data_IF_338013024182
#
_entry.id   IF_338013024182
#
_cell.length_a   1.000
_cell.length_b   1.000
_cell.length_c   1.000
_cell.angle_alpha   90.00
_cell.angle_beta   90.00
_cell.angle_gamma   90.00
#
_symmetry.space_group_name_H-M   'P 1'
#
loop_
_entity.id
_entity.type
_entity.pdbx_description
1 polymer ?
#
# COMPACT_ATOMS: atom_id res chain seq x y z
N UNK A 1 20.87 -7.69 -18.40
CA UNK A 1 20.80 -7.56 -19.51
C UNK A 1 20.35 -5.52 -19.44
N UNK A 2 20.80 -4.84 -19.75
CA UNK A 2 20.20 -3.05 -19.76
C UNK A 2 18.76 -2.78 -19.95
N UNK A 3 17.79 -2.80 -19.21
CA UNK A 3 16.24 -2.46 -19.34
C UNK A 3 16.90 -0.93 -20.03
N UNK A 4 16.53 -0.80 -21.10
CA UNK A 4 17.01 0.63 -21.28
C UNK A 4 15.51 1.53 -21.21
N UNK A 5 15.86 2.86 -20.99
CA UNK A 5 14.67 3.74 -21.46
C UNK A 5 14.23 3.64 -22.87
N UNK A 6 13.19 3.10 -23.28
CA UNK A 6 12.60 3.18 -24.61
C UNK A 6 12.04 3.90 -25.28
N UNK A 7 11.80 4.00 -26.40
CA UNK A 7 11.27 5.13 -27.03
C UNK A 7 9.60 5.04 -26.62
N UNK A 8 9.20 4.74 -25.70
CA UNK A 8 7.87 4.09 -25.67
C UNK A 8 7.51 4.22 -24.07
N UNK A 9 8.09 4.95 -23.57
CA UNK A 9 7.82 5.72 -22.41
C UNK A 9 7.79 7.05 -22.33
N UNK A 10 6.37 7.12 -22.31
CA UNK A 10 5.96 8.21 -21.54
C UNK A 10 6.38 9.05 -20.35
N UNK A 11 7.23 9.83 -20.39
CA UNK A 11 7.95 10.69 -19.00
C UNK A 11 7.19 12.03 -18.77
N UNK A 12 7.30 12.96 -18.03
CA UNK A 12 7.47 14.35 -17.83
C UNK A 12 8.07 14.79 -16.52
N UNK A 13 8.96 16.25 -16.97
CA UNK A 13 9.35 16.80 -15.59
C UNK A 13 8.21 16.95 -14.56
N UNK A 14 8.49 16.79 -13.19
CA UNK A 14 7.70 16.84 -12.26
C UNK A 14 7.70 18.53 -11.92
N UNK A 15 8.48 19.18 -12.13
CA UNK A 15 8.74 20.53 -12.14
C UNK A 15 7.79 21.22 -13.18
N UNK A 16 8.16 21.09 -14.31
CA UNK A 16 7.79 22.27 -15.64
C UNK A 16 6.32 21.11 -16.23
N UNK A 17 6.57 20.14 -15.93
CA UNK A 17 5.40 19.50 -16.93
C UNK A 17 6.21 19.13 -18.49
N UNK A 18 7.39 19.28 -18.86
CA UNK A 18 7.96 19.19 -20.06
C UNK A 18 8.57 17.35 -20.35
N UNK A 19 8.26 16.79 -21.58
CA UNK A 19 8.70 15.34 -22.02
C UNK A 19 10.10 15.67 -22.10
N UNK A 20 11.09 16.81 -21.75
CA UNK A 20 12.18 16.55 -22.31
C UNK A 20 13.23 16.26 -21.19
N UNK A 21 12.93 14.68 -20.57
CA UNK A 21 13.88 14.17 -19.38
C UNK A 21 14.76 13.54 -20.09
N UNK A 22 16.04 13.48 -19.90
CA UNK A 22 17.16 12.56 -20.18
C UNK A 22 17.91 12.09 -18.87
N UNK A 23 18.36 11.30 -19.23
CA UNK A 23 19.17 10.66 -18.15
C UNK A 23 20.27 11.74 -17.87
N UNK A 24 20.76 12.15 -16.34
CA UNK A 24 22.26 12.88 -16.28
C UNK A 24 23.27 11.65 -16.82
N UNK A 25 23.91 12.47 -17.46
CA UNK A 25 25.16 11.57 -17.58
C UNK A 25 26.29 11.93 -16.87
N UNK A 26 27.08 10.86 -15.84
CA UNK A 26 27.76 11.41 -14.95
C UNK A 26 29.61 11.38 -15.50
N UNK A 27 29.89 11.93 -15.96
CA UNK A 27 30.99 12.20 -16.56
C UNK A 27 32.37 11.15 -15.76
N UNK A 28 31.85 10.83 -14.49
CA UNK A 28 33.02 9.51 -14.39
C UNK A 28 32.26 8.60 -14.03
N UNK A 29 31.37 7.77 -14.42
CA UNK A 29 30.52 6.73 -14.00
C UNK A 29 29.66 6.94 -12.57
N UNK A 30 28.96 5.91 -11.97
CA UNK A 30 28.42 6.36 -10.91
C UNK A 30 29.93 5.67 -9.82
N UNK A 31 29.77 6.38 -8.61
CA UNK A 31 30.67 6.18 -7.48
C UNK A 31 30.19 5.08 -6.58
N UNK A 32 30.49 3.78 -6.31
CA UNK A 32 29.55 2.95 -5.39
C UNK A 32 29.57 3.43 -3.63
N UNK A 33 28.67 3.79 -3.28
CA UNK A 33 28.09 4.07 -2.04
C UNK A 33 28.44 5.92 -1.64
N UNK A 34 28.20 6.29 -2.86
CA UNK A 34 28.16 8.05 -2.75
C UNK A 34 26.90 8.13 -3.61
N UNK A 35 26.87 7.38 -4.38
CA UNK A 35 25.37 7.70 -5.65
C UNK A 35 24.69 6.67 -5.11
N UNK A 36 23.67 6.53 -4.11
CA UNK A 36 22.78 5.65 -4.35
C UNK A 36 22.10 5.18 -6.00
N UNK A 37 21.63 3.90 -5.77
CA UNK A 37 21.08 3.36 -7.60
C UNK A 37 20.19 4.72 -8.25
N UNK A 38 20.18 6.10 -7.44
CA UNK A 38 19.03 7.06 -8.33
C UNK A 38 19.95 7.24 -9.53
N UNK A 39 19.33 6.58 -10.51
CA UNK A 39 19.17 7.54 -11.89
C UNK A 39 18.79 8.54 -11.89
N UNK A 40 19.70 10.03 -11.22
CA UNK A 40 19.17 11.48 -11.71
C UNK A 40 19.03 11.47 -13.32
N UNK A 41 17.80 11.96 -13.03
CA UNK A 41 17.27 12.86 -14.92
C UNK A 41 17.62 14.53 -14.49
N UNK A 42 18.05 14.87 -15.63
CA UNK A 42 17.77 16.51 -16.22
C UNK A 42 16.83 16.52 -16.51
N UNK A 43 16.17 18.07 -16.77
CA UNK A 43 15.45 18.02 -17.70
C UNK A 43 15.44 19.15 -18.49
N UNK A 44 15.49 19.19 -19.55
CA UNK A 44 16.31 20.01 -20.65
C UNK A 44 15.60 21.50 -20.47
N UNK A 45 13.78 21.70 -20.06
CA UNK A 45 13.76 23.16 -20.56
C UNK A 45 13.48 23.29 -19.29
N UNK A 46 13.53 22.92 -18.08
CA UNK A 46 13.97 23.86 -17.18
C UNK A 46 14.73 23.83 -16.20
N UNK A 47 15.91 22.95 -16.43
CA UNK A 47 17.57 22.54 -15.25
C UNK A 47 16.63 21.36 -14.40
N UNK A 48 15.69 20.97 -13.92
CA UNK A 48 15.51 20.83 -12.88
C UNK A 48 16.08 18.67 -12.81
N UNK A 49 16.67 18.83 -11.97
CA UNK A 49 17.03 17.39 -11.73
C UNK A 49 16.35 16.73 -10.33
N UNK A 50 15.87 15.17 -11.11
CA UNK A 50 15.31 14.82 -10.35
C UNK A 50 15.00 13.15 -11.03
N UNK A 51 13.54 12.35 -10.31
CA UNK A 51 12.94 11.19 -11.04
C UNK A 51 12.04 12.20 -12.37
N UNK A 52 11.94 11.61 -13.18
CA UNK A 52 10.65 11.74 -13.89
C UNK A 52 9.20 10.82 -13.68
N UNK A 53 8.20 12.25 -13.72
CA UNK A 53 7.20 11.15 -13.51
C UNK A 53 6.50 10.37 -14.78
N UNK A 54 6.52 8.99 -14.98
CA UNK A 54 5.85 7.94 -16.11
C UNK A 54 4.14 8.29 -16.38
N UNK A 55 3.97 7.91 -17.20
CA UNK A 55 2.77 7.73 -17.81
C UNK A 55 2.20 6.52 -18.78
N UNK A 56 1.10 5.77 -18.39
CA UNK A 56 1.01 5.00 -19.22
C UNK A 56 0.47 5.26 -21.11
N UNK A 57 0.10 6.38 -20.75
CA UNK A 57 -0.39 7.03 -22.54
C UNK A 57 0.07 8.49 -22.47
N UNK A 58 0.61 9.01 -23.94
CA UNK A 58 0.73 10.25 -24.21
C UNK A 58 0.15 11.22 -23.49
N UNK A 59 -1.54 10.89 -24.01
CA UNK A 59 -2.52 11.61 -23.59
C UNK A 59 -2.59 12.29 -22.56
N UNK A 60 -1.83 11.34 -20.98
CA UNK A 60 -1.96 11.33 -19.88
C UNK A 60 -0.90 12.48 -19.55
N UNK A 61 0.57 12.23 -20.05
CA UNK A 61 1.54 12.56 -19.81
C UNK A 61 1.29 14.17 -21.00
N UNK A 62 0.85 14.29 -21.89
CA UNK A 62 0.16 15.78 -22.28
C UNK A 62 -0.55 16.67 -21.88
N UNK A 63 -1.98 16.08 -20.81
CA UNK A 63 -2.29 16.61 -19.89
C UNK A 63 -1.82 17.12 -19.17
N UNK A 64 -0.78 16.35 -18.18
CA UNK A 64 0.29 16.93 -16.99
C UNK A 64 1.14 17.88 -17.49
N UNK A 65 1.38 18.16 -18.67
CA UNK A 65 2.17 19.32 -18.76
C UNK A 65 1.86 20.17 -19.39
N UNK A 66 0.18 20.53 -19.63
CA UNK A 66 -0.81 21.41 -20.27
C UNK A 66 -1.57 22.14 -18.51
N UNK A 67 -1.90 21.12 -17.46
CA UNK A 67 -1.70 21.62 -15.98
C UNK A 67 -0.78 22.42 -15.76
N UNK A 68 0.77 21.99 -15.54
CA UNK A 68 1.47 22.41 -15.41
C UNK A 68 1.88 23.71 -15.46
N UNK A 69 1.39 23.85 -17.07
CA UNK A 69 1.56 25.18 -17.79
C UNK A 69 0.34 26.47 -17.50
N UNK A 70 -0.43 25.47 -16.75
CA UNK A 70 -1.12 27.03 -16.21
C UNK A 70 -2.39 27.61 -17.70
N UNK A 71 -2.35 26.42 -18.70
CA UNK A 71 -3.14 27.00 -19.88
C UNK A 71 -4.82 26.76 -19.99
N UNK A 72 -5.19 26.11 -18.51
CA UNK A 72 -6.82 26.56 -18.14
C UNK A 72 -7.48 26.35 -16.87
N UNK A 73 -8.51 26.59 -16.42
CA UNK A 73 -8.90 26.23 -14.95
C UNK A 73 -8.47 25.17 -14.94
N UNK A 74 -8.61 24.51 -14.01
CA UNK A 74 -8.39 22.85 -13.32
C UNK A 74 -10.53 22.71 -13.91
N UNK A 75 -10.63 21.46 -14.70
CA UNK A 75 -11.72 21.10 -14.64
C UNK A 75 -12.00 20.71 -12.97
N UNK A 76 -13.74 20.70 -13.02
CA UNK A 76 -14.20 20.73 -11.21
C UNK A 76 -14.27 19.04 -11.45
N UNK A 77 -13.20 18.81 -10.16
CA UNK A 77 -12.79 17.84 -9.81
C UNK A 77 -14.37 16.74 -10.05
N UNK A 78 -13.71 15.94 -11.08
CA UNK A 78 -14.83 14.43 -11.41
C UNK A 78 -14.55 13.74 -9.84
N UNK A 79 -15.44 13.45 -9.21
CA UNK A 79 -15.80 12.99 -8.06
C UNK A 79 -14.78 12.05 -7.90
N UNK A 80 -13.85 11.90 -7.41
CA UNK A 80 -12.42 11.30 -7.60
C UNK A 80 -13.34 9.22 -7.05
N UNK A 81 -13.11 8.80 -7.94
CA UNK A 81 -14.07 7.54 -7.48
C UNK A 81 -13.59 6.61 -6.56
N UNK A 82 -14.21 5.75 -5.69
CA UNK A 82 -14.14 5.54 -4.22
C UNK A 82 -12.18 5.16 -4.19
N UNK A 83 -11.44 5.50 -3.43
CA UNK A 83 -10.39 5.26 -3.12
C UNK A 83 -10.15 3.89 -2.51
N UNK A 84 -8.90 3.30 -2.84
CA UNK A 84 -8.68 1.64 -2.44
C UNK A 84 -7.51 2.32 -1.54
N UNK A 85 -7.25 2.20 -0.66
CA UNK A 85 -6.38 2.21 0.66
C UNK A 85 -5.69 0.74 0.89
N UNK A 86 -4.64 0.55 0.58
CA UNK A 86 -4.36 -1.20 1.33
C UNK A 86 -3.56 -0.50 3.09
N UNK A 87 -3.81 -1.45 3.73
CA UNK A 87 -3.74 -1.49 5.19
C UNK A 87 -2.18 -1.63 5.04
N UNK A 88 -1.09 -1.56 5.81
CA UNK A 88 0.01 -1.70 6.01
C UNK A 88 0.03 -1.99 7.64
N UNK A 89 0.01 -3.16 8.40
CA UNK A 89 0.24 -3.16 9.57
C UNK A 89 1.92 -3.27 9.87
N UNK A 90 2.65 -2.78 10.09
CA UNK A 90 3.57 -2.84 10.69
C UNK A 90 4.05 -3.24 12.49
N UNK A 91 5.35 -4.14 12.39
CA UNK A 91 5.67 -4.78 13.57
C UNK A 91 7.60 -4.18 13.64
N UNK A 92 7.37 -3.37 14.61
CA UNK A 92 8.39 -3.00 14.83
C UNK A 92 9.95 -3.64 15.95
N UNK A 93 9.01 -4.27 16.83
CA UNK A 93 9.41 -4.94 17.74
C UNK A 93 10.47 -6.10 17.45
N UNK A 94 11.54 -6.25 17.77
CA UNK A 94 12.40 -7.27 18.16
C UNK A 94 11.38 -9.08 17.89
N UNK A 95 11.65 -9.93 16.56
CA UNK A 95 11.78 -11.14 16.90
C UNK A 95 12.16 -12.27 18.11
N UNK A 96 13.24 -11.55 18.49
CA UNK A 96 13.64 -12.15 19.52
C UNK A 96 14.09 -11.15 20.73
N UNK A 97 13.88 -11.48 22.28
CA UNK A 97 14.32 -10.52 23.64
C UNK A 97 15.32 -10.96 23.67
N UNK A 98 16.32 -10.69 23.03
CA UNK A 98 17.53 -10.81 23.23
C UNK A 98 18.00 -9.08 23.10
N UNK A 99 18.60 -9.46 24.07
CA UNK A 99 18.96 -7.58 24.35
C UNK A 99 20.65 -7.41 24.12
N UNK A 100 20.85 -8.65 23.03
CA UNK A 100 22.10 -8.35 21.98
C UNK A 100 21.91 -7.77 20.63
N UNK A 101 20.42 -7.88 20.13
CA UNK A 101 19.97 -8.37 19.14
C UNK A 101 19.91 -5.82 19.05
N UNK A 102 19.30 -5.52 20.31
CA UNK A 102 19.35 -3.95 20.93
C UNK A 102 20.76 -2.92 20.06
N UNK A 103 21.63 -4.17 20.25
CA UNK A 103 22.72 -3.32 19.81
C UNK A 103 23.27 -2.87 18.24
N UNK A 104 22.41 -4.19 17.18
CA UNK A 104 22.53 -4.43 15.55
C UNK A 104 21.91 -2.83 15.29
N UNK A 105 22.05 -2.25 14.69
CA UNK A 105 21.46 -1.16 13.95
C UNK A 105 21.09 -1.17 12.84
N UNK A 106 19.95 -2.49 12.63
CA UNK A 106 19.36 -2.89 11.86
C UNK A 106 17.89 -3.62 12.37
N UNK A 107 17.43 -2.64 13.14
CA UNK A 107 15.73 -3.47 13.67
C UNK A 107 14.91 -3.65 12.20
N UNK A 108 14.42 -5.32 12.60
CA UNK A 108 13.68 -5.57 10.88
C UNK A 108 12.24 -5.39 11.20
N UNK A 109 12.10 -4.26 10.27
CA UNK A 109 10.97 -3.94 10.32
C UNK A 109 9.86 -5.06 9.58
N UNK A 110 8.88 -5.47 9.67
CA UNK A 110 7.97 -6.49 9.15
C UNK A 110 6.62 -6.06 9.07
N UNK A 111 5.86 -6.32 7.84
CA UNK A 111 4.30 -6.12 7.47
C UNK A 111 3.60 -7.49 7.86
N UNK A 112 2.81 -7.57 8.73
CA UNK A 112 2.15 -8.35 9.37
C UNK A 112 0.69 -8.63 8.65
N UNK A 113 -0.04 -9.82 8.85
CA UNK A 113 -1.33 -9.49 8.53
C UNK A 113 -1.67 -9.55 9.79
N UNK A 114 -3.04 -8.94 10.02
CA UNK A 114 -3.59 -8.86 11.07
C UNK A 114 -5.07 -9.03 11.58
N UNK A 115 -5.32 -9.53 12.72
CA UNK A 115 -6.81 -9.24 13.20
C UNK A 115 -7.05 -9.09 14.35
N UNK A 116 -8.69 -9.18 14.19
CA UNK A 116 -8.95 -8.69 15.72
C UNK A 116 -8.82 -10.01 17.09
N UNK A 117 -8.63 -9.64 18.00
CA UNK A 117 -8.42 -11.27 18.93
C UNK A 117 -7.79 -10.58 20.34
N UNK A 118 -8.89 -11.22 21.20
CA UNK A 118 -8.39 -10.91 23.08
C UNK A 118 -8.72 -9.46 23.37
N UNK A 119 -9.67 -8.38 22.52
CA UNK A 119 -8.81 -7.34 22.82
C UNK A 119 -7.97 -6.35 21.91
N UNK A 120 -7.41 -6.63 20.87
CA UNK A 120 -6.30 -6.08 20.85
C UNK A 120 -5.95 -6.57 19.01
N UNK A 121 -5.25 -5.69 18.30
CA UNK A 121 -4.18 -6.46 16.92
C UNK A 121 -3.58 -7.78 17.15
N UNK A 122 -3.94 -8.79 16.45
CA UNK A 122 -2.88 -10.33 16.79
C UNK A 122 -2.60 -9.95 15.52
N UNK A 123 -1.47 -10.36 15.16
CA UNK A 123 -0.29 -10.74 14.17
C UNK A 123 -1.37 -12.28 13.05
N UNK A 124 -1.58 -11.94 12.14
CA UNK A 124 -1.27 -13.69 11.92
C UNK A 124 -0.37 -14.54 11.23
N UNK A 125 -0.19 -15.58 10.26
CA UNK A 125 0.75 -16.04 9.93
C UNK A 125 1.02 -15.65 8.15
N UNK A 126 0.58 -14.38 8.22
CA UNK A 126 1.47 -13.44 7.01
C UNK A 126 2.48 -12.58 7.63
N UNK A 127 3.63 -12.56 7.05
CA UNK A 127 4.73 -11.92 7.31
C UNK A 127 5.90 -11.85 5.98
N UNK A 128 6.03 -10.65 5.55
CA UNK A 128 7.17 -10.13 4.96
C UNK A 128 7.64 -8.97 5.15
N UNK A 129 9.23 -8.56 5.03
CA UNK A 129 9.62 -7.72 5.15
C UNK A 129 9.04 -6.52 4.24
N UNK A 130 9.01 -5.24 5.50
CA UNK A 130 8.78 -4.03 4.67
C UNK A 130 8.70 -3.84 2.97
N UNK A 131 10.34 -3.68 2.92
CA UNK A 131 10.92 -3.18 1.62
C UNK A 131 9.85 -4.37 1.00
N UNK A 132 9.70 -5.40 0.54
CA UNK A 132 8.89 -6.29 -0.28
C UNK A 132 7.66 -5.81 -0.77
N UNK A 133 6.78 -5.71 0.89
CA UNK A 133 5.78 -5.45 0.75
C UNK A 133 5.52 -4.10 0.50
N UNK A 134 6.42 -3.19 0.49
CA UNK A 134 6.68 -1.43 0.48
C UNK A 134 6.62 -1.64 -1.89
N UNK A 135 7.35 -2.43 -1.97
CA UNK A 135 7.45 -2.79 -3.60
C UNK A 135 6.77 -3.36 -4.26
N UNK A 136 5.54 -4.37 -3.34
CA UNK A 136 4.52 -4.56 -4.20
C UNK A 136 3.66 -3.83 -4.21
N UNK A 137 3.55 -3.19 -3.35
CA UNK A 137 1.85 -1.79 -3.08
C UNK A 137 2.56 -0.47 -3.94
N UNK A 138 3.75 -0.36 -4.25
CA UNK A 138 4.51 0.92 -4.33
C UNK A 138 4.69 0.61 -6.02
N UNK A 139 4.37 -0.80 -6.49
CA UNK A 139 5.14 -1.17 -7.66
C UNK A 139 4.15 -0.63 -9.05
N UNK A 140 4.30 -0.60 -10.18
CA UNK A 140 3.97 -0.20 -11.38
C UNK A 140 2.73 -0.91 -11.43
N UNK A 141 2.17 -2.27 -10.59
CA UNK A 141 1.38 -2.82 -11.23
C UNK A 141 -0.22 -2.64 -9.94
N UNK A 142 0.50 -2.08 -8.61
CA UNK A 142 -0.66 -1.86 -7.71
C UNK A 142 -0.38 0.21 -8.10
N UNK A 143 0.06 0.29 -7.72
CA UNK A 143 1.07 1.88 -7.86
C UNK A 143 -0.37 3.01 -6.47
N UNK A 144 0.05 2.10 -5.07
CA UNK A 144 -0.94 2.97 -4.13
C UNK A 144 -0.69 4.29 -4.14
N UNK A 145 -1.37 5.07 -4.06
CA UNK A 145 -1.48 6.78 -4.01
C UNK A 145 -1.07 7.17 -2.84
N UNK A 146 -1.90 6.16 -1.76
CA UNK A 146 -1.98 6.36 -0.38
C UNK A 146 -2.20 4.91 0.50
N UNK A 147 -1.70 5.10 1.71
CA UNK A 147 -1.21 3.73 2.34
C UNK A 147 -1.92 3.86 3.66
N UNK A 148 -2.52 2.96 4.94
CA UNK A 148 -3.20 2.97 5.53
C UNK A 148 -2.73 2.19 6.47
N UNK A 149 -1.06 3.59 7.38
CA UNK A 149 -0.01 2.79 8.23
C UNK A 149 -0.43 1.97 9.31
N UNK A 150 -0.89 1.18 10.45
CA UNK A 150 -0.59 0.67 11.59
C UNK A 150 0.83 0.33 12.48
N UNK A 151 0.66 0.78 13.34
CA UNK A 151 2.23 0.64 14.11
C UNK A 151 1.67 -0.27 15.29
N UNK A 152 1.86 -1.36 15.07
CA UNK A 152 1.38 -2.41 15.85
C UNK A 152 1.75 -2.34 17.37
N UNK A 153 3.25 -1.86 17.40
CA UNK A 153 3.35 -1.69 19.06
C UNK A 153 3.01 -0.48 19.48
N UNK A 154 2.73 0.83 18.64
CA UNK A 154 2.12 1.73 19.83
C UNK A 154 0.42 1.20 20.01
N UNK A 155 -0.41 1.05 18.88
CA UNK A 155 -1.77 0.01 19.06
C UNK A 155 -2.12 -0.82 20.17
N UNK A 156 -0.78 -1.58 20.58
CA UNK A 156 -1.14 -2.83 21.41
C UNK A 156 -0.37 -2.57 22.49
N UNK A 157 0.57 -2.02 22.85
CA UNK A 157 1.91 -1.32 24.15
C UNK A 157 1.54 0.00 24.34
N UNK A 158 1.16 0.84 23.64
CA UNK A 158 1.51 2.13 23.56
C UNK A 158 2.84 2.66 23.48
N UNK A 159 3.65 1.98 22.74
CA UNK A 159 5.32 2.11 22.38
C UNK A 159 5.12 2.44 20.88
N UNK A 160 4.55 4.00 20.50
CA UNK A 160 5.28 3.73 18.61
C UNK A 160 6.98 3.74 18.66
N UNK A 161 7.22 3.15 17.67
CA UNK A 161 8.82 3.77 17.27
C UNK A 161 8.79 4.53 16.03
N UNK A 162 8.61 5.57 16.65
CA UNK A 162 8.67 6.82 15.25
C UNK A 162 10.25 7.29 14.90
N UNK A 163 10.88 6.50 15.42
CA UNK A 163 12.73 6.54 14.74
C UNK A 163 12.54 6.15 13.47
N UNK A 164 11.97 4.26 13.71
CA UNK A 164 11.26 3.38 11.84
C UNK A 164 10.59 4.11 11.70
N UNK A 165 9.48 4.28 11.74
CA UNK A 165 8.43 4.69 11.12
C UNK A 165 8.47 6.42 10.10
N UNK A 166 9.45 6.98 10.51
CA UNK A 166 9.83 8.18 9.65
C UNK A 166 10.55 7.58 8.67
N UNK A 167 11.54 6.76 8.96
CA UNK A 167 11.60 6.18 7.36
C UNK A 167 11.34 5.67 6.03
N UNK A 168 9.93 5.24 6.28
CA UNK A 168 8.70 4.37 5.80
C UNK A 168 8.35 4.67 4.72
N UNK A 169 7.53 6.34 5.33
CA UNK A 169 6.93 7.39 4.66
C UNK A 169 7.32 8.02 3.47
N UNK A 170 8.04 7.63 2.72
CA UNK A 170 8.51 8.60 1.70
C UNK A 170 8.05 8.39 0.17
N UNK A 171 7.40 7.79 0.13
CA UNK A 171 6.99 7.66 -1.70
C UNK A 171 5.29 7.41 -1.83
N UNK A 172 4.58 7.78 -0.81
CA UNK A 172 3.44 8.13 -0.55
C UNK A 172 2.47 8.57 -0.03
N UNK A 173 1.25 9.30 0.37
CA UNK A 173 0.89 9.58 1.23
C UNK A 173 0.08 8.52 2.24
N UNK A 174 0.48 9.00 3.67
CA UNK A 174 0.50 8.07 4.74
C UNK A 174 -0.45 8.52 5.82
N UNK A 175 -1.48 7.77 6.19
CA UNK A 175 -2.33 7.35 7.17
C UNK A 175 -2.12 6.64 7.77
N UNK A 176 -2.11 7.44 9.10
CA UNK A 176 -0.89 6.55 10.08
C UNK A 176 -1.89 6.58 11.61
N UNK A 177 -1.91 5.32 12.02
CA UNK A 177 -2.42 5.07 13.51
C UNK A 177 -1.01 4.44 13.73
N UNK A 178 -0.93 5.19 15.15
CA UNK A 178 -0.14 5.35 15.89
C UNK A 178 -0.33 4.75 17.28
N UNK A 179 -1.50 4.37 17.19
CA UNK A 179 -2.05 4.25 18.88
C UNK A 179 -2.49 5.14 19.98
N UNK A 180 -2.20 6.29 19.76
CA UNK A 180 -2.19 7.54 20.40
C UNK A 180 -3.28 7.42 21.19
N UNK A 181 -3.55 7.76 22.70
CA UNK A 181 -4.08 7.08 24.15
C UNK A 181 -4.31 8.62 24.49
N UNK A 182 -4.17 9.57 24.25
CA UNK A 182 -4.10 11.16 24.52
C UNK A 182 -4.58 11.88 23.04
N UNK A 183 -4.85 13.10 22.96
CA UNK A 183 -4.55 13.87 21.33
C UNK A 183 -3.59 14.02 21.46
N UNK A 184 -2.69 14.65 22.04
CA UNK A 184 -1.58 15.39 21.78
C UNK A 184 -0.28 13.85 21.62
N UNK A 185 -0.53 13.11 22.02
CA UNK A 185 -0.12 11.43 21.18
C UNK A 185 -0.13 11.45 19.97
N UNK A 186 -1.52 11.08 19.54
CA UNK A 186 -2.03 11.22 18.12
C UNK A 186 -1.13 12.17 17.19
N UNK A 187 -1.05 13.37 17.92
CA UNK A 187 -0.68 14.82 16.62
C UNK A 187 0.71 14.51 16.93
N UNK A 188 1.49 14.04 18.01
CA UNK A 188 3.27 13.10 17.27
C UNK A 188 3.38 12.73 15.59
N UNK A 189 2.46 12.11 15.59
CA UNK A 189 2.87 11.43 14.20
C UNK A 189 2.88 12.29 13.59
N UNK A 190 2.13 13.67 13.34
CA UNK A 190 2.28 14.61 12.35
C UNK A 190 3.81 15.09 11.88
N UNK A 191 4.46 14.53 13.36
CA UNK A 191 6.42 14.79 12.76
C UNK A 191 6.91 13.60 11.95
N UNK A 192 6.21 12.76 11.39
CA UNK A 192 6.71 11.75 10.39
C UNK A 192 6.37 11.99 9.07
N UNK A 193 5.71 13.34 8.75
CA UNK A 193 5.67 13.98 7.11
C UNK A 193 4.57 13.23 7.05
N UNK A 194 3.59 13.02 7.38
CA UNK A 194 1.91 11.80 7.32
C UNK A 194 1.20 13.21 6.93
N UNK A 195 0.36 12.50 5.47
CA UNK A 195 -0.93 13.27 5.37
C UNK A 195 -2.02 13.07 6.54
N UNK A 196 -2.01 12.22 7.29
CA UNK A 196 -3.28 13.11 8.12
C UNK A 196 -2.84 11.31 9.20
N UNK A 197 -2.79 11.53 10.69
CA UNK A 197 -3.01 11.05 11.88
C UNK A 197 -4.14 10.47 11.80
N UNK A 198 -4.63 9.48 12.44
CA UNK A 198 -5.42 8.84 12.44
C UNK A 198 -5.60 7.85 14.13
N UNK A 199 -7.34 8.58 14.58
CA UNK A 199 -7.19 8.31 16.08
C UNK A 199 -8.52 7.21 15.92
N UNK A 200 -8.09 6.49 16.51
CA UNK A 200 -8.82 4.52 16.71
C UNK A 200 -9.72 4.90 18.19
N UNK A 201 -10.88 4.62 17.99
CA UNK A 201 -11.78 4.50 19.43
C UNK A 201 -10.97 3.15 20.14
N UNK A 202 -10.59 2.13 19.46
CA UNK A 202 -9.47 1.23 20.19
C UNK A 202 -8.61 1.43 21.38
N UNK A 203 -8.12 3.06 20.78
CA UNK A 203 -6.93 3.69 21.30
C UNK A 203 -7.38 4.64 22.26
N UNK A 204 -8.30 5.84 21.44
CA UNK A 204 -8.49 6.84 22.17
C UNK A 204 -9.66 6.68 22.93
N UNK A 205 -9.46 6.90 24.47
CA UNK A 205 -10.80 7.06 25.74
C UNK A 205 -12.12 7.60 25.55
N UNK A 206 -12.23 8.30 24.71
CA UNK A 206 -13.73 8.67 25.11
C UNK A 206 -14.01 10.39 23.45
N UNK A 207 -14.83 10.47 23.41
CA UNK A 207 -15.37 11.60 22.82
C UNK A 207 -15.10 12.58 22.96
N UNK A 208 -14.97 13.08 24.50
CA UNK A 208 -14.54 14.15 24.30
C UNK A 208 -12.93 14.58 24.26
N UNK A 209 -11.85 12.96 23.84
CA UNK A 209 -10.88 13.02 23.86
C UNK A 209 -11.00 13.51 22.21
N UNK A 210 -11.92 12.82 21.09
CA UNK A 210 -12.13 13.51 19.89
C UNK A 210 -12.38 14.91 19.67
N UNK A 211 -13.07 15.99 20.86
CA UNK A 211 -13.23 16.77 20.56
C UNK A 211 -12.23 17.79 20.80
N UNK A 212 -11.06 17.20 21.69
CA UNK A 212 -9.62 18.11 21.53
C UNK A 212 -9.04 17.61 21.08
N UNK A 213 -8.91 16.92 20.35
CA UNK A 213 -8.30 16.45 18.93
C UNK A 213 -8.91 17.12 17.98
N UNK A 214 -9.73 17.55 17.25
CA UNK A 214 -10.50 18.52 16.79
C UNK A 214 -9.86 19.77 17.05
N UNK A 215 -9.53 20.53 18.30
CA UNK A 215 -9.22 21.53 18.36
C UNK A 215 -7.48 21.47 18.13
N UNK A 216 -7.05 20.62 18.00
CA UNK A 216 -5.68 20.53 18.00
C UNK A 216 -5.41 20.67 16.52
N UNK A 217 -6.09 19.84 15.41
CA UNK A 217 -5.94 19.41 14.35
C UNK A 217 -7.41 19.15 13.64
N UNK A 218 -8.40 19.57 12.95
CA UNK A 218 -9.40 19.56 12.00
C UNK A 218 -9.01 18.36 10.90
N UNK A 219 -7.75 18.15 10.26
CA UNK A 219 -7.34 17.33 9.84
C UNK A 219 -7.34 16.08 9.53
N UNK A 220 -7.52 15.66 11.29
CA UNK A 220 -6.99 14.13 12.25
C UNK A 220 -8.39 13.34 11.15
N UNK A 221 -8.22 12.13 11.55
CA UNK A 221 -8.91 11.03 10.94
C UNK A 221 -9.82 10.27 12.26
N UNK A 222 -10.63 10.79 12.50
CA UNK A 222 -11.51 9.64 13.46
C UNK A 222 -11.61 8.40 13.17
N UNK A 223 -11.41 6.71 13.63
CA UNK A 223 -11.28 5.79 13.25
C UNK A 223 -11.99 5.28 13.86
N UNK A 224 -13.56 4.83 13.58
CA UNK A 224 -14.35 4.47 14.63
C UNK A 224 -14.39 2.43 14.23
N UNK A 225 -13.20 1.83 15.52
CA UNK A 225 -12.96 0.57 15.49
C UNK A 225 -14.25 -0.49 15.99
N UNK A 226 -14.68 -1.33 15.39
CA UNK A 226 -16.16 -1.82 15.70
C UNK A 226 -16.15 -3.39 15.11
N UNK A 227 -16.30 -4.05 16.96
CA UNK A 227 -16.48 -4.93 16.67
C UNK A 227 -18.13 -6.04 16.85
N UNK A 228 -19.17 -5.33 16.63
CA UNK A 228 -20.56 -5.39 16.65
C UNK A 228 -20.88 -3.88 17.59
N UNK A 229 -20.10 -3.39 18.30
CA UNK A 229 -20.28 -1.95 18.59
C UNK A 229 -19.22 -1.58 18.76
N UNK A 230 -19.40 -0.58 18.91
CA UNK A 230 -17.68 0.62 18.91
C UNK A 230 -16.76 0.25 20.28
N UNK A 231 -15.34 0.16 20.09
CA UNK A 231 -14.91 -0.91 21.04
C UNK A 231 -14.40 1.19 21.41
N UNK A 232 -13.76 0.87 22.95
CA UNK A 232 -12.89 1.82 23.58
C UNK A 232 -12.28 1.13 24.04
N UNK A 233 -10.81 2.17 24.27
CA UNK A 233 -10.00 1.57 24.89
C UNK A 233 -10.52 2.03 26.54
N UNK A 234 -10.71 1.13 27.43
CA UNK A 234 -10.49 1.13 29.13
C UNK A 234 -11.90 2.11 29.17
N UNK A 235 -12.95 1.03 29.37
CA UNK A 235 -14.44 1.93 28.59
C UNK A 235 -14.92 3.03 29.83
N UNK A 236 -14.45 4.13 29.74
CA UNK A 236 -14.58 5.59 30.40
C UNK A 236 -15.98 6.12 29.69
N UNK A 237 -16.09 5.70 28.10
CA UNK A 237 -16.86 5.86 27.41
C UNK A 237 -18.30 4.71 27.22
N UNK A 238 -19.63 5.37 27.40
CA UNK A 238 -20.59 4.25 26.94
C UNK A 238 -21.08 4.27 26.11
N UNK A 239 -21.04 5.43 25.22
CA UNK A 239 -21.86 5.60 23.81
C UNK A 239 -21.03 4.48 22.99
N UNK A 240 -21.08 3.03 22.49
CA UNK A 240 -20.97 2.29 21.70
C UNK A 240 -21.93 1.83 20.47
N UNK A 241 -23.28 2.79 20.43
CA UNK A 241 -23.74 2.88 19.31
C UNK A 241 -22.84 3.27 18.27
N UNK A 242 -23.15 3.04 17.32
CA UNK A 242 -22.03 3.07 16.00
C UNK A 242 -22.42 4.32 15.33
N UNK A 243 -23.92 4.63 15.10
CA UNK A 243 -24.44 5.39 14.21
C UNK A 243 -24.45 6.86 15.32
N UNK A 244 -24.37 6.53 16.54
CA UNK A 244 -24.96 7.88 17.52
C UNK A 244 -23.09 8.17 17.75
N UNK A 245 -22.34 7.22 18.17
CA UNK A 245 -20.87 7.88 17.63
C UNK A 245 -20.48 8.39 16.70
N UNK A 246 -21.00 8.12 15.74
CA UNK A 246 -20.78 8.82 14.14
C UNK A 246 -21.05 9.72 14.16
N UNK A 247 -22.97 10.46 14.94
CA UNK A 247 -23.31 11.31 14.60
C UNK A 247 -22.80 12.41 15.44
N UNK A 248 -21.71 12.02 16.56
CA UNK A 248 -21.20 12.76 17.68
C UNK A 248 -20.17 13.01 16.93
N UNK A 249 -19.27 12.49 16.59
CA UNK A 249 -17.55 13.08 15.50
C UNK A 249 -18.13 13.72 14.79
N UNK A 250 -19.23 13.93 14.08
CA UNK A 250 -19.97 14.79 12.92
C UNK A 250 -20.46 15.96 13.75
N UNK A 251 -20.68 15.83 15.09
CA UNK A 251 -21.13 17.25 15.80
C UNK A 251 -20.14 17.70 16.49
N UNK A 252 -18.74 17.21 16.53
CA UNK A 252 -17.69 17.84 17.11
C UNK A 252 -17.08 18.78 15.84
N UNK A 253 -17.44 18.44 14.66
CA UNK A 253 -16.80 18.91 13.20
C UNK A 253 -16.06 18.36 12.21
N UNK A 254 -15.90 17.40 12.77
CA UNK A 254 -15.23 15.76 11.67
C UNK A 254 -15.87 16.23 10.33
N UNK A 255 -15.18 15.72 9.06
CA UNK A 255 -16.37 15.37 7.91
C UNK A 255 -15.80 14.38 7.35
N UNK A 256 -14.71 13.20 7.56
CA UNK A 256 -14.46 11.99 7.61
C UNK A 256 -14.01 11.48 8.44
N UNK A 257 -14.38 10.33 8.70
CA UNK A 257 -14.34 8.92 9.41
C UNK A 257 -13.72 7.47 9.02
N UNK A 258 -13.04 6.88 9.13
CA UNK A 258 -12.88 5.42 9.28
C UNK A 258 -13.97 4.59 9.86
N UNK A 259 -14.40 3.48 9.24
CA UNK A 259 -14.74 2.55 10.31
C UNK A 259 -14.00 1.41 9.85
N UNK A 260 -13.29 0.87 11.00
CA UNK A 260 -13.21 -0.83 10.84
C UNK A 260 -13.76 -1.27 11.56
N UNK A 261 -14.67 -2.76 10.19
CA UNK A 261 -14.92 -4.01 11.23
C UNK A 261 -13.78 -5.01 11.45
N UNK A 262 -13.85 -4.94 13.08
CA UNK A 262 -12.22 -5.45 13.78
C UNK A 262 -12.92 -6.93 13.39
N UNK A 263 -14.15 -7.53 13.33
CA UNK A 263 -14.51 -9.15 13.29
C UNK A 263 -14.13 -9.53 11.82
N UNK A 264 -14.00 -8.77 10.29
CA UNK A 264 -13.76 -9.01 9.35
C UNK A 264 -12.51 -8.70 9.14
N UNK A 265 -11.67 -7.93 10.06
CA UNK A 265 -10.19 -7.49 9.32
C UNK A 265 -9.44 -8.96 9.33
N UNK A 266 -8.38 -8.68 7.78
CA UNK A 266 -8.11 -10.08 7.78
C UNK A 266 -8.64 -11.08 7.27
N UNK A 267 -9.38 -10.97 6.84
CA UNK A 267 -10.68 -12.52 6.42
C UNK A 267 -11.11 -12.39 5.38
N UNK A 268 -10.68 -10.95 4.33
CA UNK A 268 -10.68 -10.95 3.03
C UNK A 268 -12.76 -11.63 2.40
N UNK A 269 -13.13 -11.69 3.40
CA UNK A 269 -14.59 -12.56 3.18
C UNK A 269 -15.36 -10.74 2.29
N UNK A 270 -14.96 -9.42 2.41
CA UNK A 270 -15.86 -8.69 1.99
C UNK A 270 -16.78 -7.60 3.10
N UNK A 271 -17.18 -6.64 2.98
CA UNK A 271 -17.61 -6.05 3.91
C UNK A 271 -18.90 -6.53 4.32
N UNK A 272 -19.29 -5.86 5.71
CA UNK A 272 -20.42 -6.90 6.07
C UNK A 272 -21.61 -5.97 5.45
N UNK A 273 -22.70 -6.54 4.95
CA UNK A 273 -24.06 -6.39 4.19
C UNK A 273 -24.56 -5.15 5.27
N UNK A 274 -24.91 -5.68 6.69
CA UNK A 274 -25.58 -5.11 7.75
C UNK A 274 -24.42 -3.51 8.52
N UNK A 275 -22.77 -3.71 8.29
CA UNK A 275 -22.73 -2.44 8.55
C UNK A 275 -22.78 -1.40 7.77
N UNK A 276 -22.67 -2.17 6.15
CA UNK A 276 -22.77 -0.95 5.47
C UNK A 276 -24.27 -0.13 5.31
N UNK A 277 -25.22 -1.40 5.71
CA UNK A 277 -26.67 -0.45 5.88
C UNK A 277 -26.58 -0.04 7.15
N UNK A 278 -26.02 0.41 8.06
CA UNK A 278 -25.77 0.94 9.51
C UNK A 278 -25.12 2.31 8.95
N UNK A 279 -23.95 2.25 7.79
CA UNK A 279 -23.30 3.74 7.73
C UNK A 279 -23.65 4.31 6.70
N UNK A 280 -24.71 3.71 5.63
CA UNK A 280 -25.24 4.31 4.86
C UNK A 280 -26.11 5.56 5.17
N UNK A 281 -26.11 6.88 4.76
CA UNK A 281 -27.15 7.61 4.91
C UNK A 281 -25.95 8.81 5.95
N UNK A 282 -24.74 8.56 6.77
CA UNK A 282 -24.17 9.37 7.63
C UNK A 282 -23.67 11.00 6.77
N UNK A 283 -24.08 11.92 7.62
CA UNK A 283 -23.24 12.65 7.00
C UNK A 283 -21.90 13.18 6.81
N UNK A 284 -21.03 11.67 6.45
CA UNK A 284 -19.35 12.17 6.58
C UNK A 284 -19.11 11.40 5.44
N UNK A 285 -17.93 11.62 4.93
CA UNK A 285 -17.35 11.11 4.43
C UNK A 285 -16.37 9.64 4.90
N UNK A 286 -16.96 8.35 4.39
CA UNK A 286 -16.82 7.30 5.50
C UNK A 286 -16.03 6.43 4.36
N UNK A 287 -15.13 5.99 4.94
CA UNK A 287 -13.86 5.17 4.23
C UNK A 287 -14.11 3.42 5.52
N UNK A 288 -14.33 2.50 4.57
CA UNK A 288 -14.83 1.50 5.45
C UNK A 288 -13.63 0.46 4.89
N UNK A 289 -13.18 -0.45 6.25
CA UNK A 289 -12.34 -1.20 6.74
C UNK A 289 -12.69 -2.53 7.14
N UNK A 290 -12.07 -3.55 6.90
CA UNK A 290 -12.01 -4.87 7.57
C UNK A 290 -12.67 -5.97 6.71
N UNK A 291 -11.66 -7.13 6.09
CA UNK A 291 -11.97 -7.63 4.70
C UNK A 291 -12.36 -7.53 3.81
N UNK A 292 -12.02 -6.07 3.57
CA UNK A 292 -11.76 -5.48 1.83
C UNK A 292 -10.77 -5.84 1.10
N UNK A 293 -11.35 -6.30 0.04
CA UNK A 293 -10.48 -6.55 -1.16
C UNK A 293 -10.80 -5.49 -2.61
N UNK A 294 -9.74 -5.50 -3.33
CA UNK A 294 -9.43 -4.21 -4.45
C UNK A 294 -10.84 -4.58 -5.03
N UNK A 295 -11.68 -5.29 -5.51
CA UNK A 295 -12.81 -5.48 -6.15
C UNK A 295 -13.66 -5.39 -5.59
N UNK A 296 -14.22 -5.01 -4.43
CA UNK A 296 -15.35 -4.35 -3.48
C UNK A 296 -15.12 -2.87 -3.07
N UNK A 297 -13.77 -1.92 -3.31
CA UNK A 297 -14.32 -0.61 -3.10
C UNK A 297 -14.95 -0.30 -4.66
N UNK A 298 -15.25 -0.39 -5.73
CA UNK A 298 -15.76 0.07 -6.81
C UNK A 298 -17.44 -0.12 -6.35
N UNK A 299 -17.34 -1.31 -5.49
CA UNK A 299 -19.05 -1.08 -5.00
C UNK A 299 -19.58 -0.46 -3.57
N UNK A 300 -18.63 0.17 -3.30
CA UNK A 300 -18.35 1.16 -2.37
C UNK A 300 -18.55 2.43 -2.74
N UNK A 301 -18.20 2.69 -3.31
CA UNK A 301 -18.57 3.81 -4.58
C UNK A 301 -19.97 4.07 -4.72
N UNK A 302 -20.21 3.30 -5.23
CA UNK A 302 -21.71 2.80 -5.78
C UNK A 302 -22.93 3.47 -4.80
N UNK A 303 -22.48 3.08 -3.39
CA UNK A 303 -23.23 3.33 -2.58
C UNK A 303 -22.61 4.11 -1.45
N UNK A 304 -21.88 5.47 -2.20
CA UNK A 304 -21.97 6.50 -1.48
C UNK A 304 -20.42 6.86 -0.13
N UNK A 305 -19.65 5.86 -0.41
CA UNK A 305 -18.52 5.76 0.56
C UNK A 305 -17.69 6.43 -0.20
N UNK A 306 -16.69 6.65 0.59
CA UNK A 306 -15.69 7.77 0.49
C UNK A 306 -14.06 6.78 -0.62
N UNK A 307 -14.14 5.45 0.50
CA UNK A 307 -13.06 4.76 -0.08
C UNK A 307 -13.48 3.45 0.68
N UNK A 308 -12.25 2.68 0.33
CA UNK A 308 -12.37 1.14 1.11
C UNK A 308 -10.37 1.22 1.93
N UNK A 309 -10.33 0.80 2.95
CA UNK A 309 -9.30 0.19 3.72
C UNK A 309 -9.09 -1.13 3.39
N UNK A 310 -8.00 -1.76 2.47
CA UNK A 310 -8.13 -3.03 1.86
C UNK A 310 -7.17 -3.78 2.59
N UNK A 311 -7.76 -4.92 2.81
CA UNK A 311 -6.63 -6.08 3.69
C UNK A 311 -5.15 -5.91 3.78
N UNK A 312 -4.58 -6.65 4.43
CA UNK A 312 -3.39 -6.31 4.28
C UNK A 312 -2.47 -7.60 3.16
N UNK A 313 -3.24 -8.36 2.69
CA UNK A 313 -2.77 -9.84 2.27
C UNK A 313 -4.02 -10.05 1.39
N UNK A 314 -4.25 -9.14 0.24
CA UNK A 314 -5.46 -9.83 -0.68
C UNK A 314 -5.08 -10.49 -0.91
N UNK A 315 -5.69 -11.31 -1.98
CA UNK A 315 -5.26 -12.04 -3.62
C UNK A 315 -3.87 -11.49 -4.35
N UNK A 316 -4.62 -9.95 -4.76
CA UNK A 316 -4.05 -9.26 -5.35
C UNK A 316 -2.26 -8.72 -4.70
N UNK A 317 -2.45 -8.53 -3.56
CA UNK A 317 -0.86 -8.21 -3.05
C UNK A 317 -0.33 -9.45 -2.96
N UNK A 318 -0.87 -10.63 -2.30
CA UNK A 318 -0.15 -11.91 -2.52
C UNK A 318 0.35 -12.41 -3.77
N UNK A 319 -0.20 -11.54 -4.75
CA UNK A 319 0.16 -12.25 -6.37
C UNK A 319 1.51 -11.10 -6.31
N UNK A 320 1.48 -9.93 -6.01
CA UNK A 320 2.49 -9.04 -6.45
C UNK A 320 3.56 -9.59 -5.26
N UNK A 321 3.71 -9.96 -3.87
CA UNK A 321 4.72 -10.72 -3.30
C UNK A 321 5.23 -12.14 -4.01
N UNK A 322 4.71 -12.49 -5.01
CA UNK A 322 5.26 -13.72 -5.34
C UNK A 322 5.84 -13.55 -6.65
N UNK A 323 7.21 -12.85 -6.24
CA UNK A 323 8.07 -12.12 -7.66
C UNK A 323 7.79 -13.11 -8.72
N UNK A 324 8.03 -12.99 -9.88
CA UNK A 324 8.04 -13.71 -11.03
C UNK A 324 9.06 -14.60 -10.74
N UNK A 325 9.22 -16.24 -10.99
CA UNK A 325 10.04 -16.82 -11.39
C UNK A 325 10.97 -16.06 -12.55
N UNK A 326 12.12 -15.99 -12.66
CA UNK A 326 12.61 -15.98 -14.37
C UNK A 326 12.59 -17.28 -14.94
N UNK A 327 11.89 -17.18 -15.94
CA UNK A 327 11.91 -18.03 -16.96
C UNK A 327 12.98 -18.64 -17.21
N UNK A 328 13.45 -19.79 -16.20
CA UNK A 328 14.75 -20.76 -17.21
C UNK A 328 14.16 -20.66 -18.33
N UNK A 329 15.79 -20.42 -19.12
CA UNK A 329 15.57 -20.76 -20.33
C UNK A 329 15.09 -22.27 -20.69
N UNK A 330 13.65 -22.27 -21.37
CA UNK A 330 13.38 -23.60 -21.55
C UNK A 330 14.55 -23.83 -22.74
N UNK A 331 15.84 -24.62 -22.35
CA UNK A 331 16.65 -25.81 -23.17
C UNK A 331 15.34 -26.24 -23.20
N UNK A 332 15.42 -26.28 -24.91
CA UNK A 332 14.48 -27.25 -25.75
C UNK A 332 15.66 -28.46 -25.29
N UNK A 333 15.45 -29.91 -24.31
CA UNK A 333 15.94 -30.51 -24.81
C UNK A 333 15.39 -31.53 -25.82
N UNK A 334 15.88 -31.18 -27.26
CA UNK A 334 15.40 -32.29 -28.04
C UNK A 334 15.58 -33.46 -27.65
N UNK A 335 14.84 -34.48 -27.99
CA UNK A 335 15.02 -35.98 -27.32
C UNK A 335 15.95 -36.04 -28.62
N UNK A 336 17.36 -37.19 -27.69
CA UNK A 336 17.73 -38.02 -28.54
C UNK A 336 18.08 -38.49 -29.71
N UNK A 337 18.01 -38.58 -30.86
CA UNK A 337 17.43 -39.22 -31.81
C UNK A 337 17.97 -40.85 -31.45
N UNK A 338 17.03 -41.27 -31.29
CA UNK A 338 16.66 -42.78 -31.46
C UNK A 338 17.90 -43.50 -31.97
N UNK A 339 18.62 -44.69 -31.82
CA UNK A 339 19.39 -45.55 -32.40
C UNK A 339 18.34 -45.99 -33.47
N UNK A 340 19.14 -46.16 -34.85
CA UNK A 340 18.33 -46.70 -36.03
C UNK A 340 18.85 -48.18 -35.58
N UNK A 341 18.13 -48.99 -36.20
CA UNK A 341 18.43 -50.70 -36.13
C UNK A 341 19.16 -50.69 -37.28
N UNK A 342 20.32 -51.42 -36.58
CA UNK A 342 21.53 -51.68 -38.15
C UNK A 342 20.71 -52.62 -39.55
N UNK A 343 20.86 -52.46 -40.61
CA UNK A 343 20.30 -53.36 -41.18
C UNK A 343 20.96 -55.20 -41.29
N UNK A 344 19.76 -55.38 -41.28
CA UNK A 344 20.04 -57.13 -41.27
C UNK A 344 20.61 -57.79 -43.14
N UNK A 345 21.61 -58.33 -43.27
CA UNK A 345 21.66 -58.40 -44.50
C UNK A 345 21.20 -59.31 -45.40
N UNK A 346 20.78 -59.06 -47.08
CA UNK A 346 19.57 -59.64 -47.42
C UNK A 346 20.73 -60.87 -47.86
N UNK A 347 19.74 -62.02 -47.89
CA UNK A 347 20.10 -63.66 -48.45
C UNK A 347 20.08 -63.30 -50.02
N UNK A 348 20.65 -63.27 -50.49
CA UNK A 348 20.42 -63.23 -52.56
C UNK A 348 20.05 -64.68 -52.54
N UNK A 349 19.01 -65.32 -53.47
CA UNK A 349 19.34 -66.76 -53.69
C UNK A 349 19.76 -66.91 -54.63
N UNK A 350 20.41 -68.38 -54.84
CA UNK A 350 20.69 -68.71 -55.82
C UNK A 350 19.85 -68.69 -56.99
N UNK A 351 19.97 -68.76 -57.82
CA UNK A 351 19.80 -68.70 -59.43
C UNK A 351 21.07 -69.13 -60.74
N UNK A 352 21.52 -70.33 -60.28
CA UNK A 352 22.22 -71.71 -61.38
C UNK A 352 21.58 -72.10 -61.80
N UNK A 353 20.71 -72.05 -62.66
CA UNK A 353 20.28 -73.21 -63.78
C UNK A 353 20.82 -73.05 -65.05
N UNK A 354 21.61 -73.82 -65.51
CA UNK A 354 22.18 -74.30 -67.13
C UNK A 354 21.63 -75.27 -67.24
N UNK A 355 21.60 -75.49 -68.67
CA UNK A 355 21.75 -74.82 -69.66
C UNK A 355 20.26 -74.34 -70.34
#
# INVERSE_FOLDING_TARGET
MPGRFGPTDFAACARCGSGQVHPKLLVMGPIAGVDSDSRSYVCHACGYEGLPIFFDTEAGRAQFEREKKGIWEAEPATKKGPVSIPILPIQTDPLIDMKVLDLLPWRVVAVTGVRWEAGGLAPTGYRVSFQEYWDAIGGPRYNASRIYMLDLAGINRANPNFEVTRHLGKRCDVWLDSGGREPEEVMDGYMLDVERVVAGTKTLPSLDAFAVLYALSSEALPCLDWDGRVVWREPSETQVDLRDVAKAIRGIGFSSICVMDLRRLGSELGPDPALLSLLEGLDLDVYVGGGLQESHVLRLGERGFAGGLVDPFTPVIRDLLKTPKPEAPTEAIAPAPAPRPAPAPRSVPDSTGLP
#
